data_IF_084186676088
#
_entry.id   IF_084186676088
#
_cell.length_a   1.000
_cell.length_b   1.000
_cell.length_c   1.000
_cell.angle_alpha   90.00
_cell.angle_beta   90.00
_cell.angle_gamma   90.00
#
_symmetry.space_group_name_H-M   'P 1'
#
loop_
_entity.id
_entity.type
_entity.pdbx_description
1 polymer ?
#
# COMPACT_ATOMS: atom_id res chain seq x y z
N UNK A 1 57.49 -41.95 57.83
CA UNK A 1 58.10 -40.97 56.62
C UNK A 1 56.63 -41.57 55.50
N UNK A 2 56.71 -42.99 55.09
CA UNK A 2 55.93 -43.11 54.26
C UNK A 2 54.09 -43.17 54.70
N UNK A 3 54.13 -43.31 56.14
CA UNK A 3 52.15 -42.94 55.92
C UNK A 3 51.67 -41.37 55.71
N UNK A 4 52.49 -40.53 56.19
CA UNK A 4 52.56 -38.73 55.75
C UNK A 4 52.29 -38.71 54.53
N UNK A 5 53.06 -39.61 53.52
CA UNK A 5 52.96 -39.81 51.76
C UNK A 5 52.18 -40.35 51.66
N UNK A 6 51.21 -41.11 51.81
CA UNK A 6 49.84 -41.56 51.50
C UNK A 6 48.76 -41.02 51.81
N UNK A 7 48.94 -40.33 53.10
CA UNK A 7 47.56 -39.30 53.20
C UNK A 7 47.44 -38.25 52.60
N UNK A 8 48.88 -37.38 52.38
CA UNK A 8 48.64 -36.74 50.84
C UNK A 8 48.61 -36.68 49.61
N UNK A 9 48.84 -37.93 49.00
CA UNK A 9 48.09 -38.10 48.00
C UNK A 9 46.68 -39.15 47.87
N UNK A 10 46.28 -39.52 48.64
CA UNK A 10 44.96 -39.37 48.91
C UNK A 10 44.05 -38.51 49.21
N UNK A 11 44.11 -37.00 49.66
CA UNK A 11 43.97 -35.96 49.96
C UNK A 11 43.92 -35.36 48.20
N UNK A 12 45.05 -35.23 47.69
CA UNK A 12 45.53 -34.88 46.55
C UNK A 12 44.50 -35.41 45.79
N UNK A 13 44.03 -36.83 45.78
CA UNK A 13 43.25 -37.45 44.39
C UNK A 13 41.60 -36.98 44.96
N UNK A 14 41.58 -36.60 46.47
CA UNK A 14 40.11 -36.15 46.81
C UNK A 14 39.80 -34.73 46.08
N UNK A 15 40.34 -33.76 46.36
CA UNK A 15 40.84 -32.72 46.06
C UNK A 15 40.38 -32.39 44.30
N UNK A 16 41.10 -33.15 43.82
CA UNK A 16 41.54 -33.70 42.38
C UNK A 16 40.17 -33.98 41.65
N UNK A 17 39.48 -34.85 42.51
CA UNK A 17 37.84 -35.68 42.02
C UNK A 17 36.75 -34.63 42.03
N UNK A 18 36.83 -33.92 43.46
CA UNK A 18 35.70 -32.29 43.47
C UNK A 18 36.25 -31.67 42.66
N UNK A 19 37.29 -30.71 42.37
CA UNK A 19 37.04 -30.16 41.36
C UNK A 19 36.79 -30.51 39.74
N UNK A 20 37.00 -31.58 39.61
CA UNK A 20 36.55 -32.23 38.06
C UNK A 20 34.92 -32.24 37.94
N UNK A 21 34.56 -32.73 38.86
CA UNK A 21 33.49 -32.73 39.09
C UNK A 21 32.21 -31.38 39.02
N UNK A 22 33.18 -30.45 39.94
CA UNK A 22 32.64 -28.53 40.08
C UNK A 22 32.54 -28.40 38.48
N UNK A 23 34.01 -28.66 37.89
CA UNK A 23 34.31 -28.70 36.48
C UNK A 23 33.29 -28.77 35.78
N UNK A 24 32.68 -30.12 35.48
CA UNK A 24 31.72 -30.84 34.54
C UNK A 24 30.07 -30.52 35.04
N UNK A 25 30.38 -29.79 36.18
CA UNK A 25 28.76 -29.51 36.17
C UNK A 25 28.70 -28.33 36.58
N UNK A 26 29.60 -27.24 35.80
CA UNK A 26 29.94 -25.58 35.58
C UNK A 26 29.77 -26.04 33.90
N UNK A 27 30.46 -26.47 33.19
CA UNK A 27 30.43 -27.12 31.49
C UNK A 27 28.77 -26.77 31.27
N UNK A 28 28.00 -28.44 31.99
CA UNK A 28 26.38 -28.53 32.07
C UNK A 28 25.71 -27.44 32.26
N UNK A 29 26.00 -26.51 32.94
CA UNK A 29 25.17 -25.21 33.27
C UNK A 29 25.47 -24.07 32.41
N UNK A 30 26.52 -24.71 31.90
CA UNK A 30 26.60 -23.26 30.66
C UNK A 30 26.06 -23.46 29.31
N UNK A 31 26.27 -24.72 29.56
CA UNK A 31 25.90 -25.15 27.82
C UNK A 31 24.02 -25.82 28.15
N UNK A 32 23.31 -25.42 29.02
CA UNK A 32 21.93 -25.53 29.34
C UNK A 32 21.63 -24.01 29.03
N UNK A 33 22.97 -23.03 29.95
CA UNK A 33 22.20 -21.64 29.90
C UNK A 33 21.94 -21.32 28.39
N UNK A 34 23.19 -21.43 27.58
CA UNK A 34 23.72 -21.00 26.14
C UNK A 34 22.12 -21.34 25.26
N UNK A 35 21.89 -22.53 25.66
CA UNK A 35 20.69 -23.29 24.82
C UNK A 35 19.51 -22.74 25.10
N UNK A 36 19.16 -22.20 26.65
CA UNK A 36 17.74 -21.76 26.64
C UNK A 36 18.35 -19.83 26.72
N UNK A 37 19.71 -19.06 26.13
CA UNK A 37 19.97 -17.78 25.71
C UNK A 37 19.20 -17.84 23.92
N UNK A 38 19.35 -18.84 23.40
CA UNK A 38 19.18 -19.09 22.04
C UNK A 38 17.78 -19.33 21.95
N UNK A 39 17.13 -20.06 22.20
CA UNK A 39 15.79 -20.14 22.71
C UNK A 39 15.02 -18.87 23.09
N UNK A 40 15.30 -18.33 24.02
CA UNK A 40 14.57 -16.91 24.62
C UNK A 40 14.65 -15.93 23.67
N UNK A 41 15.65 -15.54 22.76
CA UNK A 41 16.60 -14.52 21.61
C UNK A 41 15.03 -15.16 20.22
N UNK A 42 15.13 -16.35 20.33
CA UNK A 42 14.39 -16.56 18.99
C UNK A 42 13.13 -16.72 19.37
N UNK A 43 12.52 -16.54 20.32
CA UNK A 43 10.74 -16.69 20.84
C UNK A 43 10.87 -14.97 21.28
N UNK A 44 11.82 -14.35 21.27
CA UNK A 44 11.64 -12.75 20.94
C UNK A 44 11.49 -12.30 19.91
N UNK A 45 12.63 -12.41 19.24
CA UNK A 45 12.33 -12.45 17.50
C UNK A 45 10.85 -12.55 16.93
N UNK A 46 10.79 -13.71 17.25
CA UNK A 46 9.18 -14.37 16.87
C UNK A 46 7.85 -13.16 17.02
N UNK A 47 8.18 -13.01 18.28
CA UNK A 47 7.14 -12.08 18.96
C UNK A 47 7.28 -10.82 18.07
N UNK A 48 8.31 -10.14 18.04
CA UNK A 48 8.92 -8.87 17.31
C UNK A 48 7.95 -9.21 15.62
N UNK A 49 8.19 -10.24 15.20
CA UNK A 49 7.79 -10.49 13.33
C UNK A 49 6.17 -10.74 13.57
N UNK A 50 5.87 -10.89 14.47
CA UNK A 50 4.26 -11.53 14.83
C UNK A 50 3.58 -9.50 15.09
N UNK A 51 3.83 -8.73 16.01
CA UNK A 51 4.08 -7.58 16.41
C UNK A 51 3.98 -6.80 15.23
N UNK A 52 4.68 -6.78 13.79
CA UNK A 52 5.12 -5.73 13.13
C UNK A 52 3.97 -6.20 11.86
N UNK A 53 3.77 -8.07 11.59
CA UNK A 53 2.87 -8.02 10.94
C UNK A 53 1.48 -7.87 11.04
N UNK A 54 1.15 -7.70 12.37
CA UNK A 54 -0.15 -6.98 12.98
C UNK A 54 -0.30 -5.97 12.62
N UNK A 55 0.91 -4.43 12.74
CA UNK A 55 0.48 -3.53 12.59
C UNK A 55 0.33 -3.17 11.25
N UNK A 56 1.45 -3.88 10.06
CA UNK A 56 1.18 -3.55 8.77
C UNK A 56 -0.41 -3.92 8.38
N UNK A 57 -0.60 -5.37 8.48
CA UNK A 57 -1.64 -5.86 8.04
C UNK A 57 -3.30 -4.64 8.67
N UNK A 58 -2.47 -4.26 9.66
CA UNK A 58 -3.87 -3.50 10.12
C UNK A 58 -4.07 -1.87 9.35
N UNK A 59 -2.77 -1.60 9.22
CA UNK A 59 -2.09 -0.06 8.26
C UNK A 59 -2.93 -0.50 6.44
N UNK A 60 -2.18 -1.81 6.25
CA UNK A 60 -3.18 -1.76 4.59
C UNK A 60 -4.96 -2.18 5.05
N UNK A 61 -5.54 -3.06 5.83
CA UNK A 61 -6.36 -2.76 5.66
C UNK A 61 -7.70 -1.17 6.01
N UNK A 62 -7.09 -0.57 6.91
CA UNK A 62 -7.30 0.88 7.07
C UNK A 62 -7.29 1.44 5.59
N UNK A 63 -5.87 1.69 4.73
CA UNK A 63 -5.66 2.03 3.37
C UNK A 63 -6.97 1.79 2.58
N UNK A 64 -7.21 0.41 2.28
CA UNK A 64 -7.66 -0.15 1.72
C UNK A 64 -8.78 -0.19 1.37
N UNK A 65 -9.70 0.22 2.85
CA UNK A 65 -10.88 0.46 3.08
C UNK A 65 -11.11 1.81 2.50
N UNK A 66 -10.04 2.68 2.84
CA UNK A 66 -10.43 3.87 2.86
C UNK A 66 -10.66 4.66 1.22
N UNK A 67 -9.57 3.69 0.58
CA UNK A 67 -9.64 3.73 -1.31
C UNK A 67 -10.61 3.09 -1.62
N UNK A 68 -11.15 1.96 -1.42
CA UNK A 68 -12.16 1.50 -1.73
C UNK A 68 -13.71 2.43 -1.82
N UNK A 69 -13.92 3.19 -0.38
CA UNK A 69 -14.67 3.96 -0.07
C UNK A 69 -14.80 5.15 -1.24
N UNK A 70 -13.47 5.68 -1.35
CA UNK A 70 -13.00 6.76 -2.44
C UNK A 70 -13.76 6.59 -3.64
N UNK A 71 -13.13 5.65 -4.29
CA UNK A 71 -13.36 4.91 -5.51
C UNK A 71 -14.74 4.48 -5.62
N UNK A 72 -15.36 3.87 -4.54
CA UNK A 72 -17.28 4.05 -4.87
C UNK A 72 -17.74 5.66 -4.94
N UNK A 73 -17.27 6.44 -4.32
CA UNK A 73 -18.23 7.58 -4.23
C UNK A 73 -18.03 8.07 -5.80
N UNK A 74 -16.59 7.82 -6.28
CA UNK A 74 -15.75 8.57 -7.74
C UNK A 74 -17.24 7.68 -8.79
N UNK A 75 -17.18 6.64 -7.99
CA UNK A 75 -18.12 5.43 -9.29
C UNK A 75 -19.56 5.66 -9.59
N UNK A 76 -19.83 6.40 -7.68
CA UNK A 76 -21.81 6.39 -7.53
C UNK A 76 -21.61 8.26 -8.22
N UNK A 77 -20.93 8.97 -8.38
CA UNK A 77 -20.41 10.11 -9.09
C UNK A 77 -20.55 10.31 -10.52
N UNK A 78 -19.86 9.23 -11.30
CA UNK A 78 -20.14 8.74 -12.34
C UNK A 78 -21.40 8.10 -12.97
N UNK A 79 -21.45 7.73 -12.19
CA UNK A 79 -23.01 7.04 -12.75
C UNK A 79 -24.30 8.11 -12.47
N UNK A 80 -24.15 8.80 -11.72
CA UNK A 80 -24.93 9.96 -11.51
C UNK A 80 -24.80 11.25 -12.49
N UNK A 81 -23.82 11.55 -12.66
CA UNK A 81 -23.24 12.14 -14.18
C UNK A 81 -23.50 11.51 -15.54
N UNK A 82 -23.43 10.39 -15.40
CA UNK A 82 -24.03 9.68 -16.91
C UNK A 82 -25.82 10.07 -17.17
N UNK A 83 -26.68 9.34 -15.89
CA UNK A 83 -27.76 9.93 -15.82
C UNK A 83 -28.54 11.34 -16.00
N UNK A 84 -27.71 12.17 -15.69
CA UNK A 84 -28.03 13.82 -15.78
C UNK A 84 -27.07 14.76 -17.06
N UNK A 85 -26.65 13.89 -18.14
CA UNK A 85 -26.41 14.40 -19.09
C UNK A 85 -27.44 13.40 -20.16
N UNK A 86 -27.68 14.44 -21.41
CA UNK A 86 -28.69 13.57 -22.08
C UNK A 86 -27.24 13.15 -23.22
N UNK A 87 -27.46 12.41 -23.97
CA UNK A 87 -26.27 11.61 -24.68
C UNK A 87 -26.94 12.11 -26.52
N UNK A 88 -26.05 12.39 -26.88
CA UNK A 88 -26.35 12.73 -28.22
C UNK A 88 -25.22 12.04 -29.36
N UNK A 89 -26.11 11.53 -30.51
CA UNK A 89 -24.99 11.00 -31.41
C UNK A 89 -24.00 11.98 -31.89
N UNK A 90 -23.06 10.93 -32.76
CA UNK A 90 -21.75 12.16 -33.09
C UNK A 90 -22.52 12.78 -34.62
N UNK A 91 -23.39 11.81 -35.27
CA UNK A 91 -23.79 12.03 -37.04
C UNK A 91 -24.75 12.91 -36.05
N UNK A 92 -25.62 13.25 -34.74
CA UNK A 92 -26.70 14.49 -34.54
C UNK A 92 -25.96 15.51 -34.45
N UNK A 93 -24.88 15.28 -33.92
CA UNK A 93 -23.80 16.71 -33.34
C UNK A 93 -23.21 17.06 -34.96
N UNK A 94 -22.88 16.18 -35.70
CA UNK A 94 -22.48 16.44 -36.65
C UNK A 94 -23.58 17.46 -38.26
N UNK A 95 -24.34 16.63 -37.80
CA UNK A 95 -25.79 17.17 -38.69
C UNK A 95 -26.26 18.84 -38.93
N UNK A 96 -26.26 18.98 -37.40
CA UNK A 96 -27.05 19.88 -36.34
C UNK A 96 -25.52 21.41 -36.66
N UNK A 97 -24.25 20.99 -36.69
CA UNK A 97 -23.56 21.46 -37.27
C UNK A 97 -23.00 22.28 -38.02
N UNK A 98 -23.47 21.83 -39.31
CA UNK A 98 -23.16 21.37 -41.12
C UNK A 98 -21.95 20.93 -41.16
N UNK A 99 -21.64 20.02 -40.28
CA UNK A 99 -20.26 19.28 -40.96
C UNK A 99 -19.15 20.39 -40.16
N UNK A 100 -19.47 21.23 -38.69
CA UNK A 100 -18.70 22.26 -38.17
C UNK A 100 -18.52 23.35 -39.09
N UNK A 101 -19.25 23.76 -39.94
CA UNK A 101 -18.99 25.09 -40.73
C UNK A 101 -18.45 26.15 -39.84
N UNK A 102 -17.63 27.20 -40.39
CA UNK A 102 -17.47 28.18 -40.14
C UNK A 102 -18.62 29.43 -39.99
N UNK A 103 -19.43 29.35 -40.46
CA UNK A 103 -20.87 30.20 -40.54
C UNK A 103 -21.92 29.66 -39.55
N UNK A 104 -21.49 28.57 -38.65
CA UNK A 104 -22.42 28.22 -37.25
C UNK A 104 -20.71 28.79 -35.82
N UNK A 105 -19.62 28.73 -36.57
CA UNK A 105 -18.80 29.51 -35.29
C UNK A 105 -19.15 30.46 -34.82
N UNK A 106 -19.29 30.39 -33.07
CA UNK A 106 -19.64 31.47 -32.81
C UNK A 106 -18.72 31.88 -31.56
N UNK A 107 -17.19 31.61 -32.22
CA UNK A 107 -16.47 31.85 -31.22
C UNK A 107 -15.00 30.33 -31.17
N UNK A 108 -13.91 30.84 -31.61
CA UNK A 108 -12.78 29.53 -31.37
C UNK A 108 -11.95 30.89 -30.59
N UNK A 109 -11.02 29.85 -29.69
CA UNK A 109 -9.87 29.85 -28.58
C UNK A 109 -8.64 28.95 -28.91
N UNK A 110 -8.15 29.07 -27.62
CA UNK A 110 -6.89 28.11 -27.09
C UNK A 110 -7.60 27.14 -26.83
N UNK A 111 -9.01 26.49 -26.45
CA UNK A 111 -9.19 25.12 -25.76
C UNK A 111 -9.95 24.40 -27.01
N UNK A 112 -10.07 24.93 -28.20
CA UNK A 112 -11.47 24.96 -29.57
C UNK A 112 -12.22 25.67 -29.96
N UNK A 113 -13.35 25.44 -30.42
CA UNK A 113 -14.49 26.21 -31.33
C UNK A 113 -15.49 25.69 -30.99
N UNK A 114 -16.53 26.99 -31.15
CA UNK A 114 -18.07 26.54 -30.62
C UNK A 114 -18.59 27.02 -31.59
N UNK A 115 -19.39 25.91 -31.80
CA UNK A 115 -20.84 26.05 -32.78
C UNK A 115 -22.07 26.36 -32.34
N UNK A 116 -22.93 27.04 -33.14
CA UNK A 116 -24.51 27.55 -32.46
C UNK A 116 -25.15 26.52 -33.65
N UNK A 117 -26.02 25.69 -32.50
CA UNK A 117 -26.50 24.65 -33.08
C UNK A 117 -27.99 24.34 -32.89
N UNK A 118 -29.14 23.56 -33.69
CA UNK A 118 -30.40 23.07 -32.73
C UNK A 118 -30.60 21.84 -32.98
N UNK A 119 -30.18 20.76 -31.75
CA UNK A 119 -30.11 19.42 -31.71
C UNK A 119 -31.90 19.21 -30.51
N UNK A 120 -32.47 18.37 -31.12
CA UNK A 120 -33.68 17.64 -30.67
C UNK A 120 -34.20 19.24 -30.40
N UNK A 121 -34.69 20.21 -31.50
CA UNK A 121 -35.62 21.04 -31.24
C UNK A 121 -35.29 22.52 -30.31
N UNK A 122 -33.99 22.40 -29.76
CA UNK A 122 -33.32 23.14 -28.52
C UNK A 122 -31.91 23.92 -29.13
N UNK A 123 -31.90 24.87 -29.28
CA UNK A 123 -30.81 25.65 -29.27
C UNK A 123 -29.56 25.60 -28.66
N UNK A 124 -29.00 25.46 -28.74
CA UNK A 124 -27.07 24.98 -27.85
C UNK A 124 -26.28 25.38 -28.32
N UNK A 125 -25.02 25.28 -27.91
CA UNK A 125 -24.04 25.19 -28.33
C UNK A 125 -22.87 24.24 -28.22
N UNK A 126 -22.36 23.84 -29.17
CA UNK A 126 -21.28 22.57 -28.97
C UNK A 126 -19.71 23.10 -29.38
N UNK A 127 -19.45 22.65 -28.09
CA UNK A 127 -18.14 22.95 -27.40
C UNK A 127 -17.61 20.99 -28.53
N UNK A 128 -16.03 21.93 -29.40
CA UNK A 128 -15.51 21.18 -30.22
C UNK A 128 -14.02 22.02 -29.20
N UNK A 129 -13.12 20.26 -28.40
CA UNK A 129 -11.99 20.74 -28.06
C UNK A 129 -11.14 20.18 -29.05
N UNK A 130 -9.96 21.13 -29.15
CA UNK A 130 -8.83 21.07 -29.83
C UNK A 130 -7.80 19.46 -28.98
N UNK A 131 -7.57 18.75 -29.62
CA UNK A 131 -6.94 17.71 -29.25
C UNK A 131 -5.35 17.90 -28.79
N UNK A 132 -5.15 19.28 -27.55
CA UNK A 132 -4.07 19.11 -26.70
C UNK A 132 -3.94 18.03 -25.55
N UNK A 133 -2.90 17.18 -25.96
CA UNK A 133 -2.43 15.98 -24.86
C UNK A 133 -2.26 16.50 -23.52
N UNK A 134 -3.12 15.60 -22.62
CA UNK A 134 -2.90 15.33 -21.40
C UNK A 134 -3.51 16.60 -19.92
N UNK A 135 -3.84 17.52 -20.49
CA UNK A 135 -4.61 18.99 -19.31
C UNK A 135 -5.81 19.12 -19.27
N UNK A 136 -6.83 19.11 -20.59
CA UNK A 136 -8.33 18.87 -20.43
C UNK A 136 -8.79 18.57 -19.29
N UNK A 137 -8.72 17.42 -18.72
CA UNK A 137 -10.31 16.82 -17.72
C UNK A 137 -10.38 17.57 -16.88
N UNK A 138 -9.56 18.72 -16.13
CA UNK A 138 -9.82 19.29 -14.98
C UNK A 138 -10.49 20.59 -15.32
N UNK A 139 -10.73 21.11 -16.24
CA UNK A 139 -11.22 22.51 -16.87
C UNK A 139 -12.85 21.71 -17.19
N UNK A 140 -12.82 21.17 -18.08
CA UNK A 140 -14.56 20.59 -18.34
C UNK A 140 -15.38 19.96 -16.94
N UNK A 141 -14.76 19.67 -15.76
CA UNK A 141 -15.04 19.67 -14.32
C UNK A 141 -15.65 20.64 -13.89
N UNK A 142 -15.13 22.16 -14.37
CA UNK A 142 -15.40 23.69 -13.27
C UNK A 142 -16.37 24.53 -14.14
N UNK A 143 -16.67 24.50 -15.45
CA UNK A 143 -17.65 24.80 -16.34
C UNK A 143 -19.51 24.18 -16.00
#
# INVERSE_FOLDING_TARGET
>A
VAELSSLKMKEANRLKLVSTKEENVREVANFEKEKRELAESEAEFAKECLDREIIQRKAAEVIAAREKKEKQKLENMLVYLDQQFEKFEWDEIVSATSSFSDSLCIGEGAYGAVYKCTLRHTTVAVKVLKSIEVKMDKQFQRE
#
